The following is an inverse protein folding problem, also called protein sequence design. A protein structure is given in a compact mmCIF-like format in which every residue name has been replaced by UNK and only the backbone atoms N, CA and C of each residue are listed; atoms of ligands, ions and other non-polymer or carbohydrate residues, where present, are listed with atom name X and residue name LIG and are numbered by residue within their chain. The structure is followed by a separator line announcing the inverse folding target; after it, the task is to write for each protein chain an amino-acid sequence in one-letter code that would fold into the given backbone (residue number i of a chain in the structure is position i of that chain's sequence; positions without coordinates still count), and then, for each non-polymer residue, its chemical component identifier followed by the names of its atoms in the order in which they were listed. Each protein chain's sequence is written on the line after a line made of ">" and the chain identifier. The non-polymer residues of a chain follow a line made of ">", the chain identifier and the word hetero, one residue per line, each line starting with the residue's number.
data_IF_097935750482
#
_entry.id   IF_097935750482
#
_cell.length_a   1.000
_cell.length_b   1.000
_cell.length_c   1.000
_cell.angle_alpha   90.00
_cell.angle_beta   90.00
_cell.angle_gamma   90.00
#
_symmetry.space_group_name_H-M   'P 1'
#
loop_
_entity.id
_entity.type
_entity.pdbx_description
1 polymer ?
2 polymer ?
3 polymer ?
4 branched ?
5 water ?
#
loop_
_entity_poly.entity_id
_entity_poly.type
_entity_poly.pdbx_seq_one_letter_code
_entity_poly.pdbx_strand_id
1 'polydeoxyribonucleotide' '(DG)(DG)(DT)(DA)(DT)(DA)(DC)' ?
2 'polydeoxyribonucleotide' '(DG)(DG)(DT)(DA)(DT)(DA)(DC)(DC)' ?
#
# COMPACT_ATOMS: atom_id res chain seq x y z
N UNK C 1 -4.81 7.19 13.57
CA UNK C 1 -4.77 7.26 12.10
C UNK C 1 -4.42 5.85 11.61
N UNK C 2 -5.32 5.27 10.84
CA UNK C 2 -5.11 3.93 10.31
C UNK C 2 -4.72 4.02 8.85
N UNK C 3 -3.64 3.36 8.51
CA UNK C 3 -3.14 3.30 7.14
C UNK C 3 -3.06 1.87 6.65
N UNK C 4 -3.37 1.64 5.40
CA UNK C 4 -3.33 0.32 4.79
C UNK C 4 -2.79 0.38 3.37
N UNK C 5 -2.14 -0.68 2.97
CA UNK C 5 -1.66 -0.83 1.59
C UNK C 5 -2.44 -2.06 1.15
N UNK C 6 -3.14 -2.00 0.04
CA UNK C 6 -3.95 -3.16 -0.40
C UNK C 6 -3.72 -3.49 -1.86
N UNK C 7 -3.25 -4.70 -2.16
CA UNK C 7 -3.11 -5.10 -3.56
C UNK C 7 -4.48 -5.76 -3.87
N UNK C 8 -5.26 -5.14 -4.75
CA UNK C 8 -6.59 -5.73 -5.11
C UNK C 8 -6.38 -6.36 -6.47
N UNK C 9 -6.34 -7.66 -6.55
CA UNK C 9 -6.05 -8.33 -7.84
C UNK C 9 -6.85 -7.68 -8.96
N UNK C 10 -6.19 -7.15 -9.95
CA UNK C 10 -6.78 -6.50 -11.10
C UNK C 10 -8.01 -5.65 -10.82
N UNK C 11 -7.92 -4.70 -9.95
CA UNK C 11 -9.09 -3.81 -9.71
C UNK C 11 -9.32 -3.15 -11.07
N UNK C 12 -10.52 -3.14 -11.56
CA UNK C 12 -10.88 -2.57 -12.88
C UNK C 12 -12.41 -2.49 -12.94
N UNK C 13 -12.91 -2.20 -14.11
CA UNK C 13 -14.35 -2.03 -14.38
C UNK C 13 -15.16 -3.28 -14.11
N UNK C 14 -14.61 -4.43 -14.37
CA UNK C 14 -15.29 -5.72 -14.18
C UNK C 14 -15.55 -5.99 -12.73
N UNK C 15 -14.51 -5.81 -11.96
CA UNK C 15 -14.60 -6.07 -10.51
C UNK C 15 -15.56 -5.09 -9.87
N UNK C 16 -15.45 -3.82 -10.22
CA UNK C 16 -16.33 -2.78 -9.61
C UNK C 16 -17.79 -2.86 -10.05
N UNK C 17 -18.06 -3.52 -11.13
CA UNK C 17 -19.30 -3.82 -11.78
C UNK C 17 -20.21 -4.74 -10.96
N UNK C 18 -19.60 -5.69 -10.31
CA UNK C 18 -20.29 -6.71 -9.48
C UNK C 18 -20.61 -6.08 -8.14
N UNK C 19 -21.84 -5.74 -7.88
CA UNK C 19 -22.26 -5.03 -6.69
C UNK C 19 -21.84 -5.63 -5.40
N UNK C 20 -21.58 -6.92 -5.46
CA UNK C 20 -21.15 -7.72 -4.28
C UNK C 20 -19.68 -7.45 -3.99
N UNK C 21 -18.90 -7.74 -5.02
CA UNK C 21 -17.43 -7.50 -4.87
C UNK C 21 -17.26 -6.04 -4.47
N UNK C 22 -17.96 -5.14 -5.19
CA UNK C 22 -17.82 -3.71 -4.86
C UNK C 22 -18.16 -3.39 -3.41
N UNK C 23 -19.16 -4.07 -2.89
CA UNK C 23 -19.66 -3.83 -1.54
C UNK C 23 -18.56 -4.08 -0.53
N UNK C 24 -17.87 -5.19 -0.77
CA UNK C 24 -16.76 -5.65 0.09
C UNK C 24 -15.57 -4.70 0.03
N UNK C 25 -15.11 -4.48 -1.19
CA UNK C 25 -13.99 -3.55 -1.43
C UNK C 25 -14.27 -2.26 -0.67
N UNK C 26 -15.44 -1.68 -0.82
CA UNK C 26 -15.86 -0.43 -0.20
C UNK C 26 -15.78 -0.45 1.31
N UNK C 27 -16.19 -1.60 1.83
CA UNK C 27 -16.25 -1.86 3.27
C UNK C 27 -14.85 -1.91 3.86
N UNK C 28 -13.97 -2.50 3.08
CA UNK C 28 -12.57 -2.62 3.47
C UNK C 28 -11.90 -1.24 3.52
N UNK C 29 -12.05 -0.46 2.47
CA UNK C 29 -11.44 0.89 2.34
C UNK C 29 -11.82 1.85 3.44
N UNK C 30 -13.07 1.70 3.86
CA UNK C 30 -13.70 2.54 4.89
C UNK C 30 -13.14 2.35 6.29
N UNK C 31 -12.32 1.34 6.43
CA UNK C 31 -11.70 1.03 7.75
C UNK C 31 -10.59 2.08 7.95
N UNK C 32 -10.13 2.53 6.78
CA UNK C 32 -8.97 3.41 6.76
C UNK C 32 -9.10 4.88 6.48
N UNK C 33 -8.06 5.57 6.95
CA UNK C 33 -7.88 6.99 6.82
C UNK C 33 -7.05 7.30 5.58
N UNK C 34 -6.16 6.41 5.24
CA UNK C 34 -5.32 6.54 4.04
C UNK C 34 -5.19 5.08 3.57
N UNK C 35 -5.45 4.83 2.31
CA UNK C 35 -5.26 3.46 1.85
C UNK C 35 -4.61 3.52 0.48
N UNK C 36 -3.55 2.73 0.31
CA UNK C 36 -2.92 2.64 -1.00
C UNK C 36 -3.55 1.44 -1.71
N UNK C 37 -4.10 1.61 -2.91
CA UNK C 37 -4.65 0.47 -3.65
C UNK C 37 -3.67 0.24 -4.81
N UNK C 38 -3.31 -0.99 -5.04
CA UNK C 38 -2.39 -1.36 -6.12
C UNK C 38 -3.11 -2.31 -7.07
N UNK C 39 -2.51 -2.36 -8.23
CA UNK C 39 -3.02 -3.24 -9.29
C UNK C 39 -4.34 -2.73 -9.86
N UNK C 40 -4.33 -1.43 -10.08
CA UNK C 40 -5.40 -0.64 -10.66
C UNK C 40 -5.16 -0.64 -12.19
N UNK C 41 -5.90 -1.46 -12.88
CA UNK C 41 -5.78 -1.54 -14.35
C UNK C 41 -7.07 -0.87 -14.89
N UNK C 42 -7.05 0.43 -14.87
CA UNK C 42 -8.11 1.36 -15.22
C UNK C 42 -7.55 2.51 -16.07
N UNK C 43 -7.46 2.29 -17.35
CA UNK C 43 -6.96 3.27 -18.33
C UNK C 43 -7.63 4.65 -18.16
N UNK C 44 -8.93 4.62 -18.13
CA UNK C 44 -9.87 5.68 -18.01
C UNK C 44 -10.41 5.99 -16.65
N UNK C 45 -9.85 5.57 -15.56
CA UNK C 45 -10.43 5.93 -14.23
C UNK C 45 -11.91 5.64 -14.15
N UNK C 46 -12.38 4.72 -14.98
CA UNK C 46 -13.82 4.36 -14.91
C UNK C 46 -14.13 3.60 -13.64
N UNK C 47 -13.30 2.64 -13.25
CA UNK C 47 -13.48 1.86 -11.99
C UNK C 47 -13.21 2.73 -10.77
N UNK C 48 -12.19 3.54 -10.76
CA UNK C 48 -11.81 4.46 -9.68
C UNK C 48 -12.97 5.41 -9.40
N UNK C 49 -13.59 5.82 -10.51
CA UNK C 49 -14.79 6.69 -10.38
C UNK C 49 -15.89 5.90 -9.67
N UNK C 50 -16.16 4.68 -10.13
CA UNK C 50 -17.22 3.91 -9.44
C UNK C 50 -16.95 3.92 -7.93
N UNK C 51 -15.74 3.55 -7.55
CA UNK C 51 -15.34 3.48 -6.14
C UNK C 51 -15.66 4.76 -5.39
N UNK C 52 -15.21 5.87 -5.93
CA UNK C 52 -15.41 7.20 -5.31
C UNK C 52 -16.88 7.56 -5.24
N UNK C 53 -17.67 7.08 -6.17
CA UNK C 53 -19.12 7.38 -6.12
C UNK C 53 -19.67 6.72 -4.85
N UNK C 54 -19.22 5.48 -4.59
CA UNK C 54 -19.71 4.77 -3.41
C UNK C 54 -19.27 5.39 -2.10
N UNK C 55 -17.96 5.66 -2.04
CA UNK C 55 -17.29 6.20 -0.87
C UNK C 55 -17.90 7.53 -0.48
N UNK C 56 -18.25 8.29 -1.51
CA UNK C 56 -18.79 9.63 -1.31
C UNK C 56 -20.29 9.72 -1.54
N UNK C 57 -21.04 8.64 -1.39
CA UNK C 57 -22.50 8.78 -1.61
C UNK C 57 -23.12 9.58 -0.48
N UNK C 58 -22.61 9.54 0.73
CA UNK C 58 -23.19 10.27 1.86
C UNK C 58 -22.64 11.70 2.03
N UNK C 59 -21.51 11.93 1.42
CA UNK C 59 -20.79 13.20 1.46
C UNK C 59 -19.66 13.10 0.41
N UNK C 60 -19.54 14.17 -0.34
CA UNK C 60 -18.52 14.27 -1.39
C UNK C 60 -17.11 14.52 -0.91
N UNK C 61 -16.92 14.71 0.39
CA UNK C 61 -15.57 14.93 0.94
C UNK C 61 -15.27 13.97 2.08
N UNK C 62 -15.71 12.74 1.92
CA UNK C 62 -15.42 11.67 2.89
C UNK C 62 -14.01 11.19 2.46
N UNK C 63 -13.86 11.11 1.13
CA UNK C 63 -12.58 10.74 0.53
C UNK C 63 -12.11 11.46 -0.73
N UNK C 64 -10.84 11.85 -0.73
CA UNK C 64 -10.20 12.45 -1.92
C UNK C 64 -9.14 11.42 -2.35
N UNK C 65 -8.55 11.56 -3.52
CA UNK C 65 -7.52 10.59 -3.91
C UNK C 65 -6.43 11.24 -4.74
N UNK C 66 -5.36 10.50 -4.90
CA UNK C 66 -4.20 10.91 -5.73
C UNK C 66 -3.99 9.57 -6.49
N UNK C 67 -3.81 9.63 -7.75
CA UNK C 67 -3.62 8.41 -8.58
C UNK C 67 -2.44 8.83 -9.46
N UNK C 68 -1.68 7.84 -9.82
CA UNK C 68 -0.50 8.04 -10.67
C UNK C 68 -0.93 7.56 -12.06
N UNK C 69 -0.10 7.86 -13.02
CA UNK C 69 -0.39 7.39 -14.38
C UNK C 69 -0.20 5.90 -14.36
N UNK C 70 -0.60 5.27 -15.42
CA UNK C 70 -0.45 3.84 -15.62
C UNK C 70 1.05 3.63 -15.73
N UNK C 71 1.63 2.76 -14.95
CA UNK C 71 3.08 2.54 -14.96
C UNK C 71 3.39 1.19 -15.55
N UNK C 72 4.37 1.07 -16.38
CA UNK C 72 4.71 -0.24 -16.98
C UNK C 72 5.65 -0.04 -18.15
N UNK C 73 6.49 -1.05 -18.40
CA UNK C 73 7.48 -0.99 -19.49
C UNK C 73 6.85 -1.27 -20.85
N UNK C 74 5.88 -2.17 -20.93
CA UNK C 74 5.22 -2.49 -22.22
C UNK C 74 3.72 -2.24 -22.12
N UNK C 75 2.95 -3.09 -22.76
CA UNK C 75 1.48 -2.96 -22.75
C UNK C 75 0.85 -3.09 -21.36
N UNK C 76 1.34 -3.95 -20.47
CA UNK C 76 0.79 -4.14 -19.11
C UNK C 76 1.05 -2.87 -18.30
N UNK C 77 0.03 -2.33 -17.68
CA UNK C 77 0.13 -1.11 -16.90
C UNK C 77 -0.74 -1.17 -15.64
N UNK C 78 -0.21 -0.57 -14.59
CA UNK C 78 -0.87 -0.44 -13.30
C UNK C 78 -0.61 0.98 -12.75
N UNK C 79 -1.60 1.41 -11.99
CA UNK C 79 -1.62 2.69 -11.33
C UNK C 79 -1.52 2.46 -9.82
N UNK C 80 -1.07 3.54 -9.16
CA UNK C 80 -0.97 3.55 -7.69
C UNK C 80 -2.09 4.54 -7.30
N UNK C 81 -3.01 4.09 -6.49
CA UNK C 81 -4.13 4.90 -6.05
C UNK C 81 -4.11 5.13 -4.57
N UNK C 82 -4.04 6.36 -4.17
CA UNK C 82 -4.04 6.81 -2.76
C UNK C 82 -5.42 7.39 -2.42
N UNK C 83 -6.18 6.76 -1.58
CA UNK C 83 -7.51 7.20 -1.15
C UNK C 83 -7.30 7.86 0.21
N UNK C 84 -7.98 8.95 0.56
CA UNK C 84 -7.66 9.52 1.90
C UNK C 84 -8.82 10.33 2.41
N UNK C 85 -9.00 10.42 3.70
CA UNK C 85 -10.01 11.14 4.44
C UNK C 85 -9.45 12.56 4.58
N UNK C 86 -9.90 13.42 3.64
CA UNK C 86 -9.48 14.80 3.59
C UNK C 86 -9.60 15.47 4.94
N UNK C 87 -10.46 15.00 5.83
CA UNK C 87 -10.64 15.64 7.12
C UNK C 87 -9.57 15.19 8.11
N UNK C 88 -8.78 14.20 7.81
CA UNK C 88 -7.72 13.78 8.77
C UNK C 88 -6.32 14.13 8.26
N UNK C 89 -6.25 14.39 6.96
CA UNK C 89 -4.91 14.58 6.32
C UNK C 89 -5.02 15.31 5.03
N UNK C 90 -3.92 15.87 4.54
CA UNK C 90 -3.90 16.58 3.25
C UNK C 90 -2.58 16.32 2.51
N UNK C 91 -2.60 16.32 1.22
CA UNK C 91 -1.37 16.13 0.43
C UNK C 91 -0.65 17.46 0.48
N UNK C 92 0.66 17.46 0.51
CA UNK C 92 1.47 18.69 0.59
C UNK C 92 2.30 18.71 -0.68
N UNK C 93 2.41 17.56 -1.30
CA UNK C 93 3.18 17.36 -2.53
C UNK C 93 3.16 15.90 -2.90
N UNK C 94 3.49 15.61 -4.14
CA UNK C 94 3.51 14.22 -4.66
C UNK C 94 4.53 14.18 -5.78
N UNK C 95 5.05 13.02 -6.15
CA UNK C 95 5.98 12.93 -7.28
C UNK C 95 6.17 11.45 -7.62
N UNK C 96 6.54 11.24 -8.83
CA UNK C 96 6.76 9.88 -9.39
C UNK C 96 8.24 9.67 -9.27
N UNK C 97 8.74 8.74 -8.49
CA UNK C 97 10.25 8.67 -8.42
C UNK C 97 10.71 8.54 -9.88
N UNK C 108 15.15 0.78 -13.25
CA UNK C 108 15.36 0.03 -11.96
C UNK C 108 14.04 -0.53 -11.43
N UNK C 109 12.91 0.09 -11.77
CA UNK C 109 11.60 -0.36 -11.30
C UNK C 109 10.63 -0.50 -12.50
N UNK C 110 9.82 -1.51 -12.42
CA UNK C 110 8.78 -1.87 -13.37
C UNK C 110 7.64 -0.85 -13.27
N UNK C 111 7.29 -0.59 -12.02
CA UNK C 111 6.27 0.33 -11.59
C UNK C 111 6.91 1.32 -10.62
N UNK C 112 7.59 2.33 -11.18
CA UNK C 112 8.29 3.29 -10.35
C UNK C 112 7.39 3.84 -9.26
N UNK C 113 7.98 3.87 -8.06
CA UNK C 113 7.24 4.35 -6.89
C UNK C 113 6.72 5.79 -7.06
N UNK C 114 5.45 5.82 -6.59
CA UNK C 114 4.70 7.08 -6.50
C UNK C 114 4.98 7.46 -5.03
N UNK C 115 5.36 8.66 -4.79
CA UNK C 115 5.58 9.14 -3.42
C UNK C 115 4.64 10.29 -3.06
N UNK C 116 3.95 10.18 -1.94
CA UNK C 116 3.03 11.25 -1.52
C UNK C 116 3.46 11.80 -0.18
N UNK C 117 3.34 13.08 0.06
CA UNK C 117 3.69 13.74 1.31
C UNK C 117 2.42 14.18 2.01
N UNK C 118 2.17 13.85 3.23
CA UNK C 118 1.00 14.16 3.97
C UNK C 118 1.27 14.97 5.24
N UNK C 119 0.29 15.77 5.51
CA UNK C 119 0.29 16.62 6.74
C UNK C 119 -0.71 15.90 7.63
N UNK C 120 -0.34 15.66 8.88
CA UNK C 120 -1.26 14.92 9.78
C UNK C 120 -1.35 15.71 11.06
N UNK C 121 -2.46 16.36 11.27
CA UNK C 121 -2.66 17.20 12.47
C UNK C 121 -2.89 16.40 13.73
N UNK C 122 -3.53 15.24 13.61
CA UNK C 122 -3.89 14.42 14.76
C UNK C 122 -2.88 13.44 15.26
N UNK C 123 -1.67 13.39 14.75
CA UNK C 123 -0.70 12.38 15.22
C UNK C 123 0.56 12.99 15.79
N UNK C 124 1.39 12.15 16.41
CA UNK C 124 2.66 12.67 16.98
C UNK C 124 3.47 13.29 15.86
N UNK C 125 3.70 12.53 14.81
CA UNK C 125 4.42 12.97 13.60
C UNK C 125 3.36 13.80 12.82
N UNK C 126 3.82 14.94 12.37
CA UNK C 126 3.09 15.96 11.65
C UNK C 126 3.13 15.89 10.13
N UNK C 127 4.27 15.59 9.58
CA UNK C 127 4.45 15.49 8.11
C UNK C 127 5.21 14.19 7.86
N UNK C 128 4.87 13.45 6.84
CA UNK C 128 5.51 12.17 6.56
C UNK C 128 5.30 11.76 5.12
N UNK C 129 6.12 10.97 4.51
CA UNK C 129 5.90 10.57 3.11
C UNK C 129 5.59 9.07 3.09
N UNK C 130 4.92 8.67 2.02
CA UNK C 130 4.55 7.28 1.78
C UNK C 130 5.06 6.88 0.41
N UNK C 131 5.89 5.88 0.30
CA UNK C 131 6.39 5.44 -1.03
C UNK C 131 5.56 4.18 -1.33
N UNK C 132 4.95 4.08 -2.48
CA UNK C 132 4.11 2.94 -2.80
C UNK C 132 4.90 2.04 -3.75
N UNK C 133 4.87 0.75 -3.55
CA UNK C 133 5.56 -0.16 -4.44
C UNK C 133 4.84 -1.49 -4.61
N UNK C 134 4.63 -1.82 -5.86
CA UNK C 134 4.07 -3.14 -6.23
C UNK C 134 5.23 -3.73 -7.04
N UNK C 135 6.07 -4.57 -6.47
CA UNK C 135 7.22 -5.04 -7.26
C UNK C 135 6.92 -6.08 -8.31
N UNK C 136 7.94 -6.33 -9.13
CA UNK C 136 7.87 -7.40 -10.17
C UNK C 136 8.40 -8.64 -9.43
N UNK C 137 7.65 -9.71 -9.47
CA UNK C 137 7.99 -10.92 -8.74
C UNK C 137 9.38 -11.44 -9.01
N UNK C 138 9.71 -11.48 -10.27
CA UNK C 138 10.96 -11.94 -10.86
C UNK C 138 12.13 -11.00 -10.62
N UNK C 139 11.83 -9.80 -10.13
CA UNK C 139 12.89 -8.79 -9.90
C UNK C 139 12.69 -8.03 -8.61
N UNK C 140 12.08 -8.70 -7.65
CA UNK C 140 11.73 -8.19 -6.32
C UNK C 140 12.91 -7.78 -5.47
N UNK C 141 13.91 -8.66 -5.45
CA UNK C 141 15.15 -8.43 -4.70
C UNK C 141 15.74 -7.06 -5.13
N UNK C 142 15.99 -6.94 -6.43
CA UNK C 142 16.55 -5.72 -7.00
C UNK C 142 15.73 -4.50 -6.63
N UNK C 143 14.41 -4.71 -6.65
CA UNK C 143 13.44 -3.62 -6.42
C UNK C 143 13.27 -3.20 -5.00
N UNK C 144 13.30 -4.15 -4.05
CA UNK C 144 13.16 -3.73 -2.66
C UNK C 144 14.41 -2.92 -2.25
N UNK C 145 15.52 -3.31 -2.81
CA UNK C 145 16.87 -2.75 -2.53
C UNK C 145 17.02 -1.32 -3.04
N UNK C 146 16.47 -1.10 -4.24
CA UNK C 146 16.42 0.22 -4.88
C UNK C 146 15.58 1.19 -4.07
N UNK C 147 14.65 0.65 -3.29
CA UNK C 147 13.82 1.51 -2.42
C UNK C 147 14.76 2.28 -1.50
N UNK C 148 16.00 1.79 -1.36
CA UNK C 148 16.94 2.46 -0.44
C UNK C 148 17.29 3.79 -1.13
N UNK C 149 17.52 3.69 -2.42
CA UNK C 149 17.79 4.88 -3.24
C UNK C 149 16.62 5.86 -3.15
N UNK C 150 15.42 5.39 -3.37
CA UNK C 150 14.20 6.23 -3.38
C UNK C 150 14.12 7.01 -2.05
N UNK C 151 14.52 6.24 -1.03
CA UNK C 151 14.50 6.78 0.35
C UNK C 151 15.41 8.02 0.41
N UNK C 152 16.63 7.79 -0.04
CA UNK C 152 17.70 8.82 -0.11
C UNK C 152 17.15 9.96 -0.96
N UNK C 153 16.45 9.58 -2.05
CA UNK C 153 15.82 10.57 -2.94
C UNK C 153 14.84 11.49 -2.19
N UNK C 154 13.92 10.89 -1.48
CA UNK C 154 12.92 11.63 -0.70
C UNK C 154 13.58 12.56 0.31
N UNK C 155 14.59 12.04 0.97
CA UNK C 155 15.34 12.78 2.00
C UNK C 155 15.97 14.05 1.39
N UNK C 156 16.61 13.90 0.26
CA UNK C 156 17.26 15.02 -0.42
C UNK C 156 16.29 16.11 -0.82
N UNK C 157 15.19 15.72 -1.49
CA UNK C 157 14.16 16.62 -2.00
C UNK C 157 13.41 17.39 -0.94
N UNK C 158 12.89 16.60 0.00
CA UNK C 158 12.04 17.12 1.07
C UNK C 158 12.69 17.30 2.41
N UNK C 159 13.88 16.89 2.71
CA UNK C 159 14.44 17.15 4.06
C UNK C 159 13.55 16.44 5.05
N UNK C 160 13.17 15.26 4.62
CA UNK C 160 12.21 14.47 5.50
C UNK C 160 12.78 13.11 5.80
N UNK C 161 12.68 12.80 7.08
CA UNK C 161 13.22 11.51 7.54
C UNK C 161 12.12 10.47 7.73
N UNK C 162 10.94 10.90 8.02
CA UNK C 162 9.71 10.21 8.29
C UNK C 162 9.07 9.78 6.97
N UNK C 163 9.29 8.53 6.64
CA UNK C 163 8.85 7.90 5.41
C UNK C 163 8.37 6.48 5.69
N UNK C 164 7.19 6.18 5.28
CA UNK C 164 6.58 4.85 5.42
C UNK C 164 6.67 4.25 4.04
N UNK C 165 7.27 3.08 3.90
CA UNK C 165 7.41 2.49 2.52
C UNK C 165 6.55 1.22 2.60
N UNK C 166 5.58 1.08 1.74
CA UNK C 166 4.65 -0.04 1.82
C UNK C 166 4.09 -0.50 0.49
N UNK C 167 3.59 -1.74 0.51
CA UNK C 167 3.04 -2.35 -0.69
C UNK C 167 3.30 -3.86 -0.77
N UNK C 168 2.92 -4.34 -1.93
CA UNK C 168 3.04 -5.73 -2.35
C UNK C 168 4.45 -5.78 -2.95
N UNK C 169 5.40 -5.92 -2.02
CA UNK C 169 6.82 -6.00 -2.36
C UNK C 169 7.21 -7.41 -2.76
N UNK C 170 6.40 -8.43 -2.77
CA UNK C 170 6.72 -9.83 -3.10
C UNK C 170 7.93 -10.33 -2.31
N UNK C 171 8.10 -9.89 -1.08
CA UNK C 171 9.25 -10.18 -0.21
C UNK C 171 9.24 -11.53 0.46
N UNK C 172 8.93 -12.60 -0.27
CA UNK C 172 8.91 -13.88 0.43
C UNK C 172 8.84 -15.01 -0.58
N UNK C 173 8.69 -16.21 -0.04
CA UNK C 173 8.59 -17.44 -0.81
C UNK C 173 9.60 -17.51 -1.90
N UNK C 174 9.11 -17.72 -3.12
CA UNK C 174 9.95 -17.82 -4.32
C UNK C 174 10.61 -16.56 -4.78
N UNK C 175 10.11 -15.42 -4.39
CA UNK C 175 10.65 -14.13 -4.86
C UNK C 175 11.75 -13.48 -4.08
N UNK C 176 11.93 -13.83 -2.84
CA UNK C 176 13.00 -13.31 -1.97
C UNK C 176 13.31 -14.47 -1.02
N UNK C 177 14.44 -15.10 -1.20
CA UNK C 177 14.79 -16.23 -0.26
C UNK C 177 15.59 -15.71 0.90
N UNK C 178 15.80 -16.53 1.90
CA UNK C 178 16.51 -16.29 3.16
C UNK C 178 17.91 -15.68 3.02
N UNK C 179 18.63 -16.28 2.10
CA UNK C 179 20.00 -15.83 1.79
C UNK C 179 20.04 -14.51 1.04
N UNK C 180 19.00 -14.23 0.26
CA UNK C 180 18.87 -13.04 -0.57
C UNK C 180 18.60 -11.76 0.20
N UNK C 181 18.14 -11.89 1.42
CA UNK C 181 17.83 -10.71 2.26
C UNK C 181 19.00 -9.81 2.59
N UNK C 182 20.19 -10.43 2.60
CA UNK C 182 21.45 -9.75 2.92
C UNK C 182 21.88 -8.71 1.87
N UNK C 183 21.42 -8.90 0.64
CA UNK C 183 21.80 -7.96 -0.42
C UNK C 183 20.75 -6.86 -0.66
N UNK C 184 19.89 -6.67 0.34
CA UNK C 184 18.80 -5.71 0.38
C UNK C 184 19.03 -4.72 1.50
N UNK C 185 19.49 -3.54 1.12
CA UNK C 185 19.81 -2.37 1.93
C UNK C 185 18.70 -1.83 2.81
N UNK C 186 17.46 -1.92 2.37
CA UNK C 186 16.26 -1.51 3.10
C UNK C 186 16.06 -2.43 4.30
N UNK C 187 16.66 -3.60 4.20
CA UNK C 187 16.59 -4.64 5.23
C UNK C 187 17.75 -4.56 6.19
N UNK C 188 18.97 -4.61 5.62
CA UNK C 188 20.16 -4.57 6.50
C UNK C 188 20.30 -3.30 7.27
N UNK C 189 19.91 -2.15 6.71
CA UNK C 189 20.01 -0.88 7.43
C UNK C 189 19.09 -0.89 8.64
N UNK C 190 19.63 -0.45 9.74
CA UNK C 190 18.91 -0.35 11.02
C UNK C 190 18.08 0.94 10.99
N UNK C 191 18.17 1.65 9.88
CA UNK C 191 17.34 2.88 9.75
C UNK C 191 15.87 2.52 9.68
N UNK C 192 15.55 1.42 9.03
CA UNK C 192 14.26 0.87 8.78
C UNK C 192 13.73 -0.20 9.73
N UNK C 193 12.49 -0.07 10.16
CA UNK C 193 11.85 -1.09 10.98
C UNK C 193 10.73 -1.72 10.16
N UNK C 194 10.78 -3.00 10.02
CA UNK C 194 9.80 -3.81 9.30
C UNK C 194 8.67 -4.20 10.24
N UNK C 195 7.57 -3.46 10.11
CA UNK C 195 6.38 -3.68 10.92
C UNK C 195 5.74 -5.02 10.61
N UNK C 196 5.78 -5.51 9.40
CA UNK C 196 5.22 -6.78 8.98
C UNK C 196 6.40 -7.76 8.82
N UNK C 197 6.48 -8.70 9.76
CA UNK C 197 7.52 -9.72 9.83
C UNK C 197 7.38 -10.76 8.75
N UNK C 198 8.41 -11.53 8.49
CA UNK C 198 8.41 -12.55 7.45
C UNK C 198 7.50 -13.74 7.81
N UNK C 199 7.02 -13.69 9.04
CA UNK C 199 6.16 -14.79 9.57
C UNK C 199 4.70 -14.49 9.36
N UNK C 200 4.37 -13.28 8.91
CA UNK C 200 2.98 -12.90 8.66
C UNK C 200 2.55 -13.55 7.36
N UNK C 201 1.29 -13.87 7.27
CA UNK C 201 0.65 -14.43 6.06
C UNK C 201 -0.21 -13.26 5.51
N UNK C 202 0.09 -12.82 4.31
CA UNK C 202 -0.67 -11.71 3.76
C UNK C 202 -1.38 -12.08 2.48
N UNK C 203 -1.45 -13.34 2.12
CA UNK C 203 -2.18 -13.76 0.92
C UNK C 203 -3.46 -14.51 1.31
N UNK C 204 -4.46 -14.39 0.47
CA UNK C 204 -5.76 -15.03 0.68
C UNK C 204 -5.70 -16.48 0.21
N UNK C 205 -4.72 -16.81 -0.61
CA UNK C 205 -4.46 -18.13 -1.10
C UNK C 205 -3.83 -18.96 0.04
N UNK C 206 -3.70 -20.20 -0.37
CA UNK C 206 -3.15 -21.30 0.40
C UNK C 206 -1.69 -21.06 0.80
N UNK C 207 -0.95 -20.46 -0.13
CA UNK C 207 0.49 -20.15 0.11
C UNK C 207 0.64 -19.40 1.42
N UNK C 208 1.73 -19.54 2.12
CA UNK C 208 1.91 -18.78 3.40
C UNK C 208 3.03 -17.75 3.25
N UNK C 209 2.86 -16.66 2.54
CA UNK C 209 3.93 -15.69 2.29
C UNK C 209 3.71 -14.28 2.76
N UNK C 210 4.80 -13.60 3.12
CA UNK C 210 4.72 -12.20 3.56
C UNK C 210 5.12 -11.29 2.40
N UNK C 211 4.23 -11.27 1.40
CA UNK C 211 4.40 -10.47 0.19
C UNK C 211 4.21 -9.01 0.57
N UNK C 212 3.14 -8.63 1.15
CA UNK C 212 2.81 -7.25 1.54
C UNK C 212 3.54 -6.84 2.81
N UNK C 213 4.13 -5.67 2.77
CA UNK C 213 4.91 -5.13 3.90
C UNK C 213 4.73 -3.66 4.15
N UNK C 214 5.13 -3.18 5.26
CA UNK C 214 5.12 -1.79 5.70
C UNK C 214 6.47 -1.50 6.38
N UNK C 215 7.25 -0.62 5.84
CA UNK C 215 8.56 -0.25 6.41
C UNK C 215 8.52 1.21 6.86
N UNK C 216 9.13 1.50 8.00
CA UNK C 216 9.17 2.86 8.50
C UNK C 216 10.55 3.29 8.99
N UNK C 217 10.90 4.48 8.58
CA UNK C 217 12.10 5.24 8.86
C UNK C 217 11.66 6.54 9.58
N UNK C 218 12.59 7.14 10.29
CA UNK C 218 12.44 8.38 11.05
C UNK C 218 11.84 8.05 12.39
N UNK C 219 12.33 8.63 13.45
CA UNK C 219 11.94 8.41 14.84
C UNK C 219 10.67 9.09 15.30
N UNK C 220 10.31 10.10 14.62
CA UNK C 220 9.02 10.77 14.97
C UNK C 220 7.94 9.73 14.62
N UNK C 221 7.97 9.33 13.30
CA UNK C 221 7.05 8.29 12.79
C UNK C 221 7.12 7.01 13.62
N UNK C 222 8.32 6.44 13.61
CA UNK C 222 8.56 5.19 14.35
C UNK C 222 7.97 5.39 15.74
N UNK C 223 8.11 6.58 16.28
CA UNK C 223 7.53 6.73 17.65
C UNK C 223 6.04 6.89 17.58
N UNK C 224 5.46 7.07 16.42
CA UNK C 224 4.00 7.35 16.40
C UNK C 224 3.20 6.10 16.13
N UNK C 225 3.89 5.00 15.83
CA UNK C 225 3.29 3.71 15.57
C UNK C 225 2.85 3.11 16.91
N UNK C 226 1.66 2.60 16.91
CA UNK C 226 1.08 1.93 18.09
C UNK C 226 1.47 0.45 17.99
N UNK C 227 2.29 0.02 18.94
CA UNK C 227 2.78 -1.36 18.95
C UNK C 227 1.62 -2.34 18.91
N UNK C 228 1.82 -3.38 18.11
CA UNK C 228 0.84 -4.47 17.96
C UNK C 228 -0.35 -4.19 17.07
N UNK C 229 -0.29 -3.02 16.44
CA UNK C 229 -1.27 -2.51 15.52
C UNK C 229 -1.01 -2.90 14.07
N UNK C 230 0.22 -3.10 13.66
CA UNK C 230 0.49 -3.45 12.26
C UNK C 230 0.15 -4.93 12.07
N UNK C 231 -0.57 -5.30 11.02
CA UNK C 231 -0.89 -6.67 10.70
C UNK C 231 -1.64 -6.80 9.38
N UNK C 232 -1.65 -8.00 8.86
CA UNK C 232 -2.48 -8.30 7.66
C UNK C 232 -3.92 -8.15 8.17
N UNK C 233 -4.86 -7.87 7.28
CA UNK C 233 -6.27 -7.70 7.67
C UNK C 233 -6.89 -8.84 6.84
N UNK C 234 -7.22 -9.89 7.57
CA UNK C 234 -7.82 -11.07 6.90
C UNK C 234 -9.34 -10.80 6.89
N UNK C 235 -9.79 -10.36 5.74
CA UNK C 235 -11.17 -9.99 5.46
C UNK C 235 -11.97 -11.28 5.34
N UNK C 236 -11.28 -12.35 4.99
CA UNK C 236 -11.99 -13.66 4.87
C UNK C 236 -12.65 -14.00 6.24
N UNK C 237 -11.75 -14.10 7.21
CA UNK C 237 -12.07 -14.36 8.60
C UNK C 237 -12.96 -13.24 9.12
N UNK C 238 -12.59 -12.00 8.99
CA UNK C 238 -13.41 -10.92 9.52
C UNK C 238 -14.84 -10.97 8.95
N UNK C 239 -14.98 -11.34 7.69
CA UNK C 239 -16.30 -11.33 7.06
C UNK C 239 -16.88 -12.73 6.90
N UNK C 240 -16.16 -13.71 7.46
CA UNK C 240 -16.62 -15.10 7.41
C UNK C 240 -17.00 -15.35 5.94
N UNK C 241 -16.05 -15.05 5.09
CA UNK C 241 -16.27 -15.25 3.63
C UNK C 241 -15.76 -16.63 3.27
N UNK C 242 -16.18 -17.17 2.16
CA UNK C 242 -15.70 -18.49 1.72
C UNK C 242 -14.39 -18.19 0.96
N UNK C 243 -13.50 -19.12 0.97
CA UNK C 243 -12.21 -19.01 0.28
C UNK C 243 -12.42 -18.52 -1.15
N UNK C 244 -13.42 -19.03 -1.85
CA UNK C 244 -13.73 -18.63 -3.22
C UNK C 244 -14.19 -17.17 -3.31
N UNK C 245 -15.01 -16.81 -2.32
CA UNK C 245 -15.51 -15.44 -2.28
C UNK C 245 -14.31 -14.53 -2.01
N UNK C 246 -13.52 -14.82 -1.02
CA UNK C 246 -12.33 -14.15 -0.61
C UNK C 246 -11.41 -13.90 -1.78
N UNK C 247 -11.05 -14.95 -2.47
CA UNK C 247 -10.17 -14.84 -3.66
C UNK C 247 -10.75 -13.96 -4.75
N UNK C 248 -12.07 -13.89 -4.86
CA UNK C 248 -12.78 -13.11 -5.85
C UNK C 248 -12.56 -11.61 -5.62
N UNK C 249 -12.33 -11.26 -4.36
CA UNK C 249 -12.00 -9.90 -3.93
C UNK C 249 -10.51 -9.64 -4.15
N UNK C 250 -9.65 -10.55 -3.75
CA UNK C 250 -8.20 -10.45 -3.91
C UNK C 250 -7.44 -11.64 -3.28
N UNK C 251 -6.29 -12.00 -3.84
CA UNK C 251 -5.42 -13.08 -3.40
C UNK C 251 -4.47 -12.59 -2.31
N UNK C 252 -4.58 -11.30 -2.03
CA UNK C 252 -3.72 -10.63 -1.01
C UNK C 252 -4.55 -10.01 0.09
N UNK C 253 -4.07 -9.77 1.28
CA UNK C 253 -4.85 -9.06 2.32
C UNK C 253 -4.22 -7.66 2.48
N UNK C 254 -4.99 -6.69 2.93
CA UNK C 254 -4.46 -5.36 3.20
C UNK C 254 -3.49 -5.51 4.39
N UNK C 255 -2.44 -4.73 4.45
CA UNK C 255 -1.56 -4.72 5.62
C UNK C 255 -1.88 -3.32 6.20
N UNK C 256 -1.98 -3.18 7.48
CA UNK C 256 -2.33 -1.90 8.08
C UNK C 256 -1.52 -1.63 9.34
N UNK C 257 -1.64 -0.40 9.79
CA UNK C 257 -0.94 0.09 10.98
C UNK C 257 -1.75 1.22 11.59
N UNK C 258 -1.40 1.66 12.75
CA UNK C 258 -2.11 2.78 13.38
C UNK C 258 -1.08 3.72 14.00
N UNK C 259 -1.21 4.98 13.65
CA UNK C 259 -0.30 6.01 14.19
C UNK C 259 -1.10 6.74 15.28
N UNK C 260 -0.43 7.28 16.25
CA UNK C 260 -1.02 7.97 17.41
C UNK C 260 -0.59 9.41 17.61
X LIG D 1 -20.03 -11.20 -8.21
X LIG D 1 -21.06 -11.80 -9.17
X LIG D 1 -21.29 -13.26 -8.75
X LIG D 1 -20.05 -14.06 -8.34
X LIG D 1 -19.00 -13.29 -7.63
X LIG D 1 -17.74 -14.01 -7.25
X LIG D 1 -22.50 -10.43 -11.05
X LIG D 1 -23.92 -9.92 -10.98
X LIG D 1 -21.96 -11.10 -10.09
X LIG D 1 -21.84 -14.08 -9.80
X LIG D 1 -20.39 -15.21 -7.58
X LIG D 1 -18.79 -12.05 -8.35
X LIG D 1 -16.98 -14.59 -8.34
X LIG D 1 -22.49 -10.75 -12.26
X LIG D 2 -19.68 -16.38 -8.24
X LIG D 2 -20.05 -17.45 -7.21
X LIG D 2 -19.81 -18.79 -7.89
X LIG D 2 -20.39 -18.92 -9.29
X LIG D 2 -20.21 -17.73 -10.16
X LIG D 2 -21.17 -17.88 -11.36
X LIG D 2 -20.17 -16.85 -4.75
X LIG D 2 -19.02 -17.13 -3.71
X LIG D 2 -19.62 -17.09 -5.94
X LIG D 2 -20.24 -19.58 -6.76
X LIG D 2 -20.18 -20.10 -10.01
X LIG D 2 -20.66 -16.57 -9.36
X LIG D 2 -22.56 -17.89 -11.02
X LIG D 2 -21.50 -16.73 -4.66
#
# INVERSE_FOLDING_TARGET
>C
LKIAAFNIRTFGETKMSNATLASYIVRIVRRYDIVLIQEVRDSHLVAVGKLLDYLNQDDPNTYHYVVSEPLGRNSYKERYLFLFRPNKVSVLDTYQYDDGCESCGNDSFSREPAVVKFSSHSTKVKEFAIVALHSAPSDAVAEINSLYDVYLDVQQKWHLNDVMLMGDFNADCSYVTSSQWSSIRLRTSSTFQWLIPDSADTTATSTNCAYDRIVVAGSLLQSSVVPGSAAPFDFQAAYGLSNEMALAISDHYPVEVTLT
>D hetero
1 NAG C1 C2 C3 C4 C5 C6 C7 C8 N2 O3 O4 O5 O6 O7
2 NAG C1 C2 C3 C4 C5 C6 C7 C8 N2 O3 O4 O5 O6 O7
#
